data_IF_467190690228
#
_entry.id   IF_467190690228
#
_cell.length_a   1.000
_cell.length_b   1.000
_cell.length_c   1.000
_cell.angle_alpha   90.00
_cell.angle_beta   90.00
_cell.angle_gamma   90.00
#
_symmetry.space_group_name_H-M   'P 1'
#
loop_
_entity.id
_entity.type
_entity.pdbx_description
1 polymer ?
#
# COMPACT_ATOMS: atom_id res chain seq x y z
N UNK A 1 18.38 40.45 -4.98
CA UNK A 1 17.59 38.50 -5.23
C UNK A 1 16.70 38.70 -6.29
N UNK A 2 16.10 38.40 -7.14
CA UNK A 2 14.67 38.67 -7.55
C UNK A 2 13.50 37.55 -6.80
N UNK A 3 12.74 38.22 -6.53
CA UNK A 3 11.27 37.20 -6.12
C UNK A 3 11.35 36.58 -6.80
N UNK A 4 11.44 35.34 -6.22
CA UNK A 4 10.85 33.79 -7.10
C UNK A 4 9.32 34.07 -7.29
N UNK A 5 8.97 33.81 -7.97
CA UNK A 5 6.95 33.97 -8.22
C UNK A 5 6.54 32.82 -7.67
N UNK A 6 4.89 32.67 -7.98
CA UNK A 6 4.72 31.78 -7.73
C UNK A 6 4.56 30.63 -8.92
N UNK A 7 4.65 31.02 -10.14
CA UNK A 7 5.11 30.37 -11.40
C UNK A 7 6.06 29.55 -11.79
N UNK A 8 7.40 30.39 -11.32
CA UNK A 8 9.11 29.86 -11.28
C UNK A 8 8.74 28.64 -10.01
N UNK A 9 8.33 29.12 -9.08
CA UNK A 9 8.05 27.83 -8.05
C UNK A 9 7.48 26.76 -8.75
N UNK A 10 6.45 26.93 -9.77
CA UNK A 10 5.51 25.77 -10.21
C UNK A 10 6.86 24.75 -11.13
N UNK A 11 7.21 25.74 -12.14
CA UNK A 11 8.16 25.56 -12.98
C UNK A 11 9.22 23.93 -12.37
N UNK A 12 9.91 24.70 -11.38
CA UNK A 12 11.02 24.46 -9.92
C UNK A 12 10.16 22.90 -10.36
N UNK A 13 9.55 22.93 -9.50
CA UNK A 13 8.40 21.69 -8.96
C UNK A 13 8.01 20.55 -10.20
N UNK A 14 7.69 21.08 -11.20
CA UNK A 14 7.42 20.14 -12.57
C UNK A 14 8.53 19.67 -13.10
N UNK A 15 9.65 20.20 -13.27
CA UNK A 15 11.04 20.50 -13.54
C UNK A 15 11.82 18.94 -12.54
N UNK A 16 11.79 19.16 -11.21
CA UNK A 16 11.96 18.33 -10.37
C UNK A 16 10.97 17.29 -10.31
N UNK A 17 9.79 16.93 -10.36
CA UNK A 17 9.26 15.40 -10.62
C UNK A 17 10.07 14.55 -12.10
N UNK A 18 9.71 15.80 -12.95
CA UNK A 18 10.20 14.93 -14.24
C UNK A 18 11.51 14.89 -13.86
N UNK A 19 12.52 14.91 -13.17
CA UNK A 19 13.86 14.39 -12.98
C UNK A 19 13.74 13.05 -12.11
N UNK A 20 13.28 13.13 -11.42
CA UNK A 20 12.96 11.80 -10.15
C UNK A 20 12.14 11.09 -11.14
N UNK A 21 11.55 11.33 -11.83
CA UNK A 21 10.55 9.51 -12.67
C UNK A 21 11.73 9.95 -13.47
N UNK A 22 12.77 10.34 -14.35
CA UNK A 22 13.86 9.83 -15.02
C UNK A 22 14.57 9.35 -14.86
N UNK A 23 15.08 9.68 -13.60
CA UNK A 23 16.14 8.84 -12.05
C UNK A 23 15.09 7.31 -11.84
N UNK A 24 14.02 7.24 -11.75
CA UNK A 24 13.76 5.95 -11.38
C UNK A 24 13.47 4.85 -12.18
N UNK A 25 13.56 5.49 -13.69
CA UNK A 25 13.33 4.77 -15.18
C UNK A 25 15.18 4.33 -15.21
N UNK A 26 15.98 5.12 -14.34
CA UNK A 26 16.74 4.93 -15.63
C UNK A 26 17.48 5.23 -16.58
N UNK A 27 16.88 6.37 -16.51
CA UNK A 27 16.80 7.00 -18.18
C UNK A 27 17.81 7.97 -18.06
N UNK A 28 18.81 8.30 -18.89
CA UNK A 28 19.81 9.66 -19.41
C UNK A 28 19.08 10.82 -19.12
N UNK A 29 19.91 12.04 -20.08
CA UNK A 29 19.37 13.00 -20.24
C UNK A 29 19.09 13.16 -21.80
N UNK A 30 20.14 12.09 -22.14
CA UNK A 30 20.29 12.07 -23.46
C UNK A 30 18.82 11.10 -24.23
N UNK A 31 18.64 10.16 -23.35
CA UNK A 31 17.35 8.94 -23.61
C UNK A 31 16.38 9.91 -23.92
N UNK A 32 15.86 10.92 -22.50
CA UNK A 32 14.83 11.57 -22.56
C UNK A 32 14.70 13.03 -23.68
N UNK A 33 15.64 13.10 -23.98
CA UNK A 33 15.76 14.42 -24.59
C UNK A 33 15.51 13.84 -26.12
N UNK A 34 15.94 12.68 -26.80
CA UNK A 34 15.93 11.77 -27.59
C UNK A 34 13.85 11.77 -27.93
N UNK A 35 13.62 11.04 -26.73
CA UNK A 35 12.42 10.40 -26.60
C UNK A 35 10.99 11.97 -26.35
N UNK A 36 11.76 13.22 -25.94
CA UNK A 36 10.81 14.53 -25.94
C UNK A 36 11.03 15.03 -27.44
N UNK A 37 11.64 14.60 -28.30
CA UNK A 37 11.83 15.46 -29.71
C UNK A 37 12.93 17.33 -28.92
N UNK A 38 13.83 17.38 -28.54
CA UNK A 38 14.21 18.12 -28.10
C UNK A 38 15.84 18.02 -28.05
N UNK A 39 16.75 18.80 -28.29
CA UNK A 39 18.16 18.22 -28.39
C UNK A 39 18.29 18.54 -26.43
N UNK A 40 19.63 17.34 -26.53
CA UNK A 40 20.17 17.50 -24.78
C UNK A 40 20.40 18.75 -23.73
N UNK A 41 20.85 19.89 -24.31
CA UNK A 41 20.75 20.93 -23.79
C UNK A 41 19.79 21.78 -23.23
N UNK A 42 18.78 22.09 -24.73
CA UNK A 42 16.93 22.23 -24.05
C UNK A 42 16.41 21.09 -23.15
N UNK A 43 16.77 19.80 -22.96
CA UNK A 43 16.32 18.90 -21.77
C UNK A 43 17.03 19.05 -21.12
N UNK A 44 17.79 19.40 -20.46
CA UNK A 44 18.97 19.86 -19.62
C UNK A 44 18.22 21.36 -18.71
N UNK A 45 17.86 22.29 -19.78
CA UNK A 45 17.45 23.63 -19.17
C UNK A 45 16.24 23.07 -18.46
N UNK A 46 15.31 22.70 -19.45
CA UNK A 46 13.85 22.39 -19.11
C UNK A 46 13.85 21.27 -17.87
N UNK A 47 14.33 20.30 -17.52
CA UNK A 47 14.54 19.61 -16.06
C UNK A 47 15.13 20.59 -14.91
N UNK A 48 16.19 21.68 -15.31
CA UNK A 48 16.98 22.27 -14.23
C UNK A 48 15.72 23.40 -13.55
N UNK A 49 14.63 23.75 -14.44
CA UNK A 49 13.75 24.31 -13.99
C UNK A 49 13.90 25.87 -14.47
N UNK A 50 15.55 26.25 -15.16
CA UNK A 50 15.67 27.65 -15.86
C UNK A 50 15.36 27.71 -17.33
N UNK A 51 14.13 27.12 -17.58
CA UNK A 51 13.39 27.57 -18.45
C UNK A 51 11.93 26.71 -18.37
N UNK A 52 11.30 27.77 -19.48
CA UNK A 52 9.73 27.80 -19.61
C UNK A 52 9.45 26.41 -20.00
N UNK A 53 8.41 25.66 -19.36
CA UNK A 53 8.16 24.34 -19.19
C UNK A 53 6.65 24.22 -20.12
N UNK A 54 6.99 24.29 -21.64
CA UNK A 54 6.00 24.58 -22.67
C UNK A 54 5.18 23.34 -22.41
N UNK A 55 3.53 23.35 -22.30
CA UNK A 55 2.69 21.43 -22.45
C UNK A 55 3.12 20.64 -23.14
N UNK A 56 3.21 20.81 -24.61
CA UNK A 56 3.63 19.67 -25.53
C UNK A 56 5.25 19.09 -24.87
N UNK A 57 5.87 19.73 -24.57
CA UNK A 57 7.34 18.86 -24.10
C UNK A 57 7.07 18.63 -22.23
N UNK A 58 5.65 19.01 -21.76
CA UNK A 58 5.33 18.60 -20.02
C UNK A 58 4.57 16.89 -20.79
N UNK A 59 3.72 17.55 -21.94
CA UNK A 59 2.88 15.82 -22.41
C UNK A 59 4.00 15.03 -22.89
N UNK A 60 5.25 15.15 -23.41
CA UNK A 60 6.36 14.17 -24.52
C UNK A 60 6.59 13.78 -23.01
N UNK A 61 7.28 14.08 -22.05
CA UNK A 61 8.03 13.57 -20.72
C UNK A 61 6.87 12.52 -20.14
N UNK A 62 5.22 12.67 -19.99
CA UNK A 62 4.20 12.14 -19.58
C UNK A 62 4.42 10.51 -20.12
N UNK A 63 4.31 10.80 -21.95
CA UNK A 63 4.54 9.77 -22.66
C UNK A 63 5.49 8.89 -22.21
N UNK A 64 7.09 9.81 -22.47
CA UNK A 64 8.18 8.84 -22.45
C UNK A 64 8.56 8.03 -20.90
N UNK A 65 7.68 8.57 -19.57
CA UNK A 65 8.07 8.36 -18.68
C UNK A 65 6.92 7.53 -18.12
N UNK A 66 5.25 7.51 -19.07
CA UNK A 66 4.38 6.24 -18.61
C UNK A 66 3.72 6.82 -17.67
N UNK A 67 3.69 7.99 -17.62
CA UNK A 67 2.59 8.82 -16.46
C UNK A 67 1.47 9.10 -16.79
N UNK A 68 0.50 9.50 -15.97
CA UNK A 68 -0.08 10.97 -16.43
C UNK A 68 0.48 12.09 -16.73
N UNK A 69 -0.09 12.97 -17.58
CA UNK A 69 0.70 14.39 -17.50
C UNK A 69 0.09 15.61 -16.23
N UNK A 70 -1.14 14.78 -16.02
CA UNK A 70 -1.35 15.43 -14.34
C UNK A 70 -0.56 15.41 -12.92
N UNK A 71 -0.09 14.64 -13.27
CA UNK A 71 1.22 13.68 -12.43
C UNK A 71 1.97 14.87 -12.40
N UNK A 72 2.50 14.79 -13.19
CA UNK A 72 3.95 16.30 -13.53
C UNK A 72 3.03 17.37 -12.94
N UNK A 73 1.94 18.17 -13.52
CA UNK A 73 1.37 19.08 -13.59
C UNK A 73 1.35 20.02 -11.77
N UNK A 74 0.09 18.71 -11.17
CA UNK A 74 -0.72 18.78 -10.10
C UNK A 74 0.34 18.41 -8.76
N UNK A 75 1.41 18.05 -9.31
CA UNK A 75 2.86 17.47 -8.11
C UNK A 75 1.69 16.60 -6.98
N UNK A 76 0.89 15.62 -7.30
CA UNK A 76 0.71 14.28 -7.35
C UNK A 76 1.75 13.31 -7.33
N UNK A 77 1.90 12.65 -6.05
CA UNK A 77 2.86 11.82 -6.54
C UNK A 77 2.92 10.58 -7.54
N UNK A 78 3.70 10.47 -8.39
CA UNK A 78 3.94 10.02 -9.87
C UNK A 78 3.29 8.67 -9.68
N UNK A 79 2.20 8.59 -10.46
CA UNK A 79 1.72 7.17 -10.53
C UNK A 79 2.25 6.24 -11.53
N UNK A 80 3.04 5.54 -11.49
CA UNK A 80 3.18 4.16 -12.45
C UNK A 80 2.36 3.40 -12.74
N UNK A 81 2.12 3.05 -14.23
CA UNK A 81 0.68 2.37 -14.39
C UNK A 81 1.22 0.93 -14.77
N UNK A 82 2.37 0.76 -14.97
CA UNK A 82 3.13 -0.56 -15.35
C UNK A 82 3.85 -1.30 -13.43
N UNK A 83 5.03 -1.09 -12.85
CA UNK A 83 5.22 -1.14 -11.72
C UNK A 83 5.52 -0.07 -11.13
N UNK A 84 6.08 -0.27 -9.70
CA UNK A 84 6.64 1.33 -9.09
C UNK A 84 7.56 0.33 -7.88
N UNK A 85 8.82 0.46 -7.06
CA UNK A 85 9.62 0.06 -6.59
C UNK A 85 9.69 1.13 -5.06
N UNK A 86 9.14 0.50 -4.10
CA UNK A 86 9.48 1.41 -2.60
C UNK A 86 10.34 1.03 -2.34
N UNK A 87 11.45 1.66 -1.72
CA UNK A 87 12.63 1.11 -1.39
C UNK A 87 12.46 1.47 0.03
N UNK A 88 13.71 0.39 1.23
CA UNK A 88 12.97 -0.35 2.33
C UNK A 88 13.03 1.52 3.37
N UNK A 89 12.02 1.47 3.89
CA UNK A 89 11.95 3.15 5.19
C UNK A 89 11.78 4.08 3.88
N UNK A 90 10.75 3.73 2.73
CA UNK A 90 10.38 5.02 1.67
C UNK A 90 8.81 4.95 1.68
N UNK A 91 8.18 3.82 2.37
CA UNK A 91 6.76 4.15 2.20
C UNK A 91 6.21 5.68 2.54
N UNK A 92 5.08 5.86 1.87
CA UNK A 92 4.94 7.25 2.26
C UNK A 92 3.54 6.45 3.61
N UNK A 93 4.13 7.73 4.61
CA UNK A 93 3.33 7.87 6.14
C UNK A 93 1.56 8.15 5.75
N UNK A 94 0.65 7.57 5.52
CA UNK A 94 -0.85 8.10 5.32
C UNK A 94 -1.52 7.95 7.01
N UNK A 95 -0.99 7.09 7.61
CA UNK A 95 -1.79 7.77 9.12
C UNK A 95 -1.73 7.28 10.04
N UNK A 96 -1.80 7.77 11.49
CA UNK A 96 -1.19 7.08 13.11
C UNK A 96 -2.34 7.29 13.26
N UNK A 97 -2.68 6.05 13.76
CA UNK A 97 -4.06 5.19 14.44
C UNK A 97 -3.90 4.53 15.37
N UNK A 98 -5.03 4.34 16.71
CA UNK A 98 -4.82 3.23 17.39
C UNK A 98 -3.70 2.56 17.99
N UNK A 99 -2.48 3.38 17.56
CA UNK A 99 -0.87 3.11 18.43
C UNK A 99 -0.63 2.20 17.37
N UNK A 100 -1.03 2.41 15.56
CA UNK A 100 -0.01 2.08 14.79
C UNK A 100 0.03 3.21 13.66
N UNK A 101 0.78 2.97 12.63
CA UNK A 101 1.64 3.63 12.07
C UNK A 101 1.41 3.06 10.72
N UNK A 102 0.77 3.55 9.77
CA UNK A 102 0.62 2.98 8.66
C UNK A 102 1.70 3.77 7.58
N UNK A 103 2.03 2.70 6.56
CA UNK A 103 2.99 3.75 5.64
C UNK A 103 2.61 2.88 4.06
N UNK A 104 2.01 3.37 3.35
CA UNK A 104 1.58 2.94 2.21
C UNK A 104 3.26 2.67 1.06
N UNK A 105 3.01 1.68 0.83
CA UNK A 105 4.28 1.16 -0.25
C UNK A 105 4.19 1.08 -1.92
N UNK A 106 2.48 1.60 -2.20
CA UNK A 106 2.82 1.83 -3.89
C UNK A 106 1.75 2.93 -3.67
N UNK A 107 2.32 3.88 -2.93
CA UNK A 107 1.59 5.32 -3.46
C UNK A 107 1.52 5.93 -4.49
N UNK A 108 2.77 5.55 -5.68
CA UNK A 108 3.27 6.11 -6.68
C UNK A 108 2.13 5.65 -7.77
N UNK A 109 1.51 4.15 -7.56
CA UNK A 109 1.00 3.49 -8.41
C UNK A 109 -0.42 3.20 -8.96
N UNK A 110 -0.55 3.51 -9.81
CA UNK A 110 -2.36 3.82 -10.50
C UNK A 110 -3.17 2.46 -10.46
N UNK A 111 -4.28 3.13 -10.05
CA UNK A 111 -5.26 2.10 -10.60
C UNK A 111 -5.22 0.76 -9.51
N UNK A 112 -4.64 0.96 -8.40
CA UNK A 112 -4.38 -0.19 -7.40
C UNK A 112 -5.99 -1.13 -7.33
N UNK A 113 -5.73 -2.36 -7.60
CA UNK A 113 -6.78 -3.36 -6.74
C UNK A 113 -6.35 -3.51 -5.47
N UNK A 114 -5.55 -3.28 -4.70
CA UNK A 114 -5.18 -3.40 -3.75
C UNK A 114 -4.07 -2.17 -2.87
N UNK A 115 -3.90 -1.84 -1.83
CA UNK A 115 -3.28 -1.35 -1.27
C UNK A 115 -2.23 -2.02 -0.15
N UNK A 116 -1.04 -2.43 -0.63
CA UNK A 116 -0.01 -2.94 0.17
C UNK A 116 0.58 -1.73 1.26
N UNK A 117 0.25 -2.08 2.51
CA UNK A 117 0.82 -1.14 3.53
C UNK A 117 1.79 -1.87 4.81
N UNK A 118 2.70 -1.13 4.81
CA UNK A 118 3.92 -1.24 6.27
C UNK A 118 3.35 -1.00 7.52
N UNK A 119 2.91 -1.25 8.24
CA UNK A 119 2.35 -0.94 9.64
C UNK A 119 3.15 -1.33 10.59
N UNK A 120 3.78 -0.43 11.67
CA UNK A 120 4.60 -0.39 12.49
C UNK A 120 3.45 -0.31 14.05
N UNK A 121 3.16 -1.30 14.82
CA UNK A 121 2.31 -1.24 15.58
C UNK A 121 3.21 -0.97 17.03
N UNK A 122 3.02 0.04 18.06
CA UNK A 122 3.73 0.03 19.13
C UNK A 122 3.01 -0.81 20.10
N UNK A 123 3.68 -1.27 20.99
CA UNK A 123 3.10 -2.36 22.65
C UNK A 123 2.80 -1.15 23.72
N UNK A 124 1.79 -0.94 23.84
CA UNK A 124 0.76 -0.15 25.15
C UNK A 124 0.14 -1.05 26.09
N UNK A 125 0.55 -0.89 27.47
CA UNK A 125 0.45 -1.68 28.05
C UNK A 125 -1.19 -1.80 28.70
N UNK A 126 -1.36 0.03 28.53
CA UNK A 126 -3.07 -0.05 28.69
C UNK A 126 -4.45 -0.40 27.87
N UNK A 127 -3.12 -0.64 26.52
CA UNK A 127 -4.04 -1.59 25.78
C UNK A 127 -4.22 -2.36 26.17
N UNK A 128 -3.75 -3.42 26.82
CA UNK A 128 -3.61 -4.73 27.25
C UNK A 128 -5.07 -5.09 28.08
N UNK A 129 -5.56 -3.69 28.52
CA UNK A 129 -6.35 -3.82 29.53
C UNK A 129 -7.55 -3.44 29.37
N UNK A 130 -8.00 -2.92 28.45
CA UNK A 130 -9.45 -2.80 27.33
C UNK A 130 -9.54 -3.62 26.20
N UNK A 131 -10.74 -3.29 25.71
CA UNK A 131 -11.07 -3.96 24.65
C UNK A 131 -10.34 -3.64 22.94
N UNK A 132 -10.12 -4.13 22.11
CA UNK A 132 -10.04 -3.65 21.30
C UNK A 132 -10.64 -2.97 20.79
N UNK A 133 -10.06 -1.82 20.41
CA UNK A 133 -11.28 -1.35 18.70
C UNK A 133 -10.67 -1.59 17.38
N UNK A 134 -12.64 -1.48 17.55
CA UNK A 134 -12.78 -2.42 16.09
C UNK A 134 -13.03 -1.52 15.25
N UNK A 135 -12.71 -1.76 14.03
CA UNK A 135 -12.82 -0.82 12.73
C UNK A 135 -13.84 -1.83 11.76
N UNK A 136 -14.33 -0.96 10.31
CA UNK A 136 -14.93 -2.13 9.19
C UNK A 136 -14.64 -0.87 8.13
N UNK A 137 -13.99 -1.56 6.96
CA UNK A 137 -14.03 -1.01 5.84
C UNK A 137 -14.48 -2.03 4.44
N UNK A 138 -14.16 -1.81 3.36
CA UNK A 138 -15.17 -2.85 2.26
C UNK A 138 -13.67 -3.08 1.94
N UNK A 139 -14.00 -4.48 0.93
CA UNK A 139 -13.05 -5.51 0.12
C UNK A 139 -12.22 -6.37 1.84
N UNK A 140 -11.54 -7.13 1.09
CA UNK A 140 -10.48 -7.71 1.66
C UNK A 140 -9.37 -7.86 2.56
N UNK A 141 -8.74 -7.80 3.46
CA UNK A 141 -7.28 -7.75 3.87
C UNK A 141 -6.70 -9.61 4.43
N UNK A 142 -5.39 -8.80 3.70
CA UNK A 142 -4.33 -9.97 4.16
C UNK A 142 -3.32 -9.18 5.25
N UNK A 143 -2.79 -9.86 6.13
CA UNK A 143 -1.84 -9.49 7.28
C UNK A 143 -1.18 -10.69 7.14
N UNK A 144 0.28 -10.12 6.92
CA UNK A 144 1.54 -10.94 7.33
C UNK A 144 2.44 -10.50 8.26
N UNK A 145 2.98 -11.32 9.39
CA UNK A 145 3.53 -10.29 10.24
C UNK A 145 5.04 -10.78 9.99
N UNK A 146 5.53 -10.02 10.50
CA UNK A 146 7.03 -9.91 10.04
C UNK A 146 8.06 -9.90 11.37
N UNK A 147 7.84 -9.21 12.37
CA UNK A 147 8.37 -9.43 13.72
C UNK A 147 7.70 -8.86 15.01
N UNK A 148 7.42 -9.54 16.01
CA UNK A 148 6.54 -9.49 17.41
C UNK A 148 5.52 -10.37 16.83
N UNK A 149 4.24 -9.84 17.89
CA UNK A 149 3.20 -10.45 18.10
C UNK A 149 2.15 -10.13 18.26
N UNK A 150 1.05 -10.18 17.78
CA UNK A 150 -0.30 -9.56 16.96
C UNK A 150 -1.42 -10.11 17.67
N UNK A 151 -2.02 -9.36 18.71
CA UNK A 151 -3.54 -10.08 19.30
C UNK A 151 -4.80 -9.73 17.95
N UNK A 152 -4.81 -10.80 17.03
CA UNK A 152 -6.24 -9.94 16.15
C UNK A 152 -7.56 -10.07 16.60
N UNK A 153 -8.46 -9.87 16.33
CA UNK A 153 -9.88 -9.77 16.61
C UNK A 153 -10.49 -9.34 15.24
N UNK A 154 -11.33 -10.55 14.83
CA UNK A 154 -12.10 -10.40 13.95
C UNK A 154 -13.55 -10.59 14.15
N UNK A 155 -14.65 -9.86 14.28
CA UNK A 155 -15.63 -10.44 14.68
C UNK A 155 -15.54 -10.48 16.15
N UNK A 156 -15.89 -12.03 16.56
CA UNK A 156 -15.70 -12.29 18.16
C UNK A 156 -14.64 -12.91 18.30
N UNK A 157 -13.97 -13.55 17.36
CA UNK A 157 -12.63 -14.21 17.05
C UNK A 157 -11.50 -13.26 17.59
N UNK A 158 -10.68 -13.82 18.49
CA UNK A 158 -9.34 -13.69 18.61
C UNK A 158 -8.08 -14.33 18.59
N UNK A 159 -7.32 -13.91 18.33
CA UNK A 159 -6.01 -14.97 17.74
C UNK A 159 -4.69 -14.15 18.21
N UNK A 160 -3.58 -14.90 18.77
CA UNK A 160 -2.65 -14.37 18.41
C UNK A 160 -1.71 -14.89 17.35
N UNK A 161 -0.85 -14.19 16.68
CA UNK A 161 -0.05 -14.14 15.69
C UNK A 161 1.46 -13.91 15.52
N UNK A 162 2.41 -14.47 15.30
CA UNK A 162 3.68 -14.39 15.61
C UNK A 162 4.78 -14.05 14.04
N UNK A 163 5.84 -14.15 14.12
CA UNK A 163 6.32 -13.72 12.64
C UNK A 163 6.33 -15.12 11.39
N UNK A 164 5.66 -14.96 10.31
CA UNK A 164 5.39 -15.66 9.44
C UNK A 164 4.04 -15.88 9.34
N UNK A 165 3.24 -15.60 10.69
CA UNK A 165 2.18 -16.15 10.18
C UNK A 165 1.64 -15.07 9.75
N UNK A 166 -0.16 -15.74 8.66
CA UNK A 166 -1.28 -14.23 8.14
C UNK A 166 -2.13 -15.00 8.13
N UNK A 167 -3.47 -13.68 8.39
CA UNK A 167 -4.87 -13.42 8.58
C UNK A 167 -4.86 -13.43 7.57
N UNK A 168 -6.45 -13.83 6.80
CA UNK A 168 -7.21 -13.26 5.71
C UNK A 168 -8.32 -13.09 6.28
N UNK A 169 -8.98 -12.20 5.88
CA UNK A 169 -10.14 -11.92 6.88
C UNK A 169 -11.18 -10.76 5.63
N UNK A 170 -12.46 -10.69 5.74
CA UNK A 170 -13.50 -10.27 4.90
C UNK A 170 -13.08 -8.89 5.86
N UNK A 171 -13.08 -7.39 5.14
CA UNK A 171 -12.88 -6.50 6.11
C UNK A 171 -14.22 -5.79 6.52
N UNK A 172 -15.60 -5.82 5.76
CA UNK A 172 -16.44 -5.43 6.33
C UNK A 172 -17.18 -6.04 7.36
N UNK A 173 -16.44 -7.05 8.37
CA UNK A 173 -16.65 -7.67 9.26
C UNK A 173 -15.81 -6.96 10.58
N UNK A 174 -16.10 -6.07 11.71
CA UNK A 174 -15.63 -5.66 12.63
C UNK A 174 -13.75 -6.29 13.10
N UNK A 175 -13.30 -4.96 12.89
CA UNK A 175 -11.89 -6.40 12.73
C UNK A 175 -10.84 -4.90 14.01
N UNK A 176 -9.77 -5.64 14.17
CA UNK A 176 -9.14 -4.58 15.12
C UNK A 176 -7.75 -5.49 15.61
N UNK A 177 -6.66 -4.77 16.23
CA UNK A 177 -5.66 -5.53 16.57
C UNK A 177 -3.77 -4.67 17.43
N UNK A 178 -3.90 -5.56 18.55
CA UNK A 178 -2.76 -4.61 19.57
C UNK A 178 -1.72 -5.32 19.34
N UNK A 179 -0.56 -4.66 19.34
CA UNK A 179 0.54 -5.42 19.77
C UNK A 179 0.90 -5.69 21.16
N UNK A 180 1.14 -6.89 21.32
CA UNK A 180 1.50 -8.05 22.50
C UNK A 180 3.01 -8.61 22.82
N UNK A 181 2.45 -9.16 24.27
CA UNK A 181 3.87 -9.91 24.88
C UNK A 181 5.05 -8.59 25.32
N UNK A 182 4.65 -7.70 25.25
CA UNK A 182 5.82 -6.59 25.87
C UNK A 182 6.53 -5.83 24.77
N UNK A 183 6.33 -5.84 23.15
CA UNK A 183 7.20 -6.09 22.50
C UNK A 183 5.98 -5.19 21.19
N UNK A 184 6.51 -4.48 20.70
CA UNK A 184 6.50 -3.81 19.34
C UNK A 184 5.90 -4.84 18.01
N UNK A 185 5.00 -4.86 16.98
CA UNK A 185 5.17 -5.60 16.17
C UNK A 185 4.97 -4.73 14.75
N UNK A 186 5.64 -5.20 13.94
CA UNK A 186 5.29 -4.64 12.33
C UNK A 186 5.07 -6.00 11.59
N UNK A 187 4.22 -5.52 10.40
CA UNK A 187 3.57 -6.76 9.62
C UNK A 187 2.89 -5.87 8.61
N UNK A 188 2.66 -6.46 7.28
CA UNK A 188 2.47 -6.22 6.23
C UNK A 188 0.72 -6.40 6.31
N UNK A 189 0.17 -5.50 6.08
CA UNK A 189 -1.32 -5.30 5.59
C UNK A 189 -1.64 -5.06 4.30
N UNK A 190 -2.19 -5.60 3.18
CA UNK A 190 -2.56 -5.72 1.95
C UNK A 190 -4.29 -6.10 1.82
N UNK A 191 -4.55 -4.60 1.58
CA UNK A 191 -5.93 -4.17 1.89
C UNK A 191 -6.49 -4.06 0.39
N UNK A 192 -7.00 -5.28 -0.10
CA UNK A 192 -7.83 -5.64 -1.52
C UNK A 192 -9.15 -5.32 -1.95
N UNK A 193 -9.14 -4.20 -2.22
CA UNK A 193 -10.64 -3.64 -3.08
C UNK A 193 -10.89 -4.60 -4.45
N UNK A 194 -11.90 -5.85 -4.58
CA UNK A 194 -12.27 -6.38 -5.56
C UNK A 194 -13.32 -5.60 -6.48
N UNK A 195 -13.67 -4.23 -6.56
CA UNK A 195 -14.64 -4.02 -7.10
C UNK A 195 -13.61 -2.70 -8.21
N UNK A 196 -12.21 -2.63 -7.91
CA UNK A 196 -11.57 -1.47 -8.75
C UNK A 196 -11.75 0.06 -7.77
N UNK A 197 -12.86 -0.02 -7.15
CA UNK A 197 -13.06 1.46 -6.41
C UNK A 197 -11.74 2.41 -5.58
N UNK A 198 -11.60 2.98 -5.41
CA UNK A 198 -10.52 3.75 -4.65
C UNK A 198 -11.19 2.95 -3.28
N UNK A 199 -9.83 2.86 -2.52
CA UNK A 199 -9.88 2.03 -1.17
C UNK A 199 -10.12 3.88 -0.32
N UNK A 200 -11.66 3.27 0.36
CA UNK A 200 -11.35 4.64 1.53
C UNK A 200 -10.83 4.98 1.82
N UNK A 201 -10.15 6.20 2.45
CA UNK A 201 -9.50 6.72 3.53
C UNK A 201 -9.70 5.87 4.81
N UNK A 202 -8.68 5.44 5.71
CA UNK A 202 -9.16 4.59 6.73
C UNK A 202 -9.66 5.86 7.58
N UNK A 203 -10.80 6.15 7.83
CA UNK A 203 -11.08 7.30 8.75
C UNK A 203 -11.56 6.57 9.98
N UNK A 204 -10.46 7.17 10.57
CA UNK A 204 -10.33 7.00 12.00
C UNK A 204 -11.41 7.89 13.57
N UNK A 205 -12.68 7.58 12.91
CA UNK A 205 -13.22 7.88 13.73
C UNK A 205 -14.62 6.65 13.97
N UNK A 206 -14.61 6.23 15.09
CA UNK A 206 -15.40 5.20 15.95
C UNK A 206 -16.97 5.46 15.62
N UNK A 207 -17.60 4.35 14.75
CA UNK A 207 -18.87 4.12 14.94
C UNK A 207 -19.25 3.88 16.03
N UNK A 208 -20.04 4.84 17.04
CA UNK A 208 -20.23 4.10 17.90
C UNK A 208 -21.60 2.56 18.01
N UNK A 209 -20.99 1.48 18.51
CA UNK A 209 -21.72 0.03 18.85
C UNK A 209 -23.09 0.12 18.74
N UNK A 210 -23.89 0.39 17.86
CA UNK A 210 -25.26 -0.42 17.88
C UNK A 210 -24.95 -1.65 17.85
N UNK A 211 -25.59 -2.13 18.99
CA UNK A 211 -25.47 -3.95 18.99
C UNK A 211 -26.20 -4.56 18.45
N UNK A 212 -25.22 -5.56 17.75
CA UNK A 212 -25.86 -6.53 16.76
C UNK A 212 -26.57 -7.76 17.99
N UNK A 213 -28.17 -8.68 17.23
CA UNK A 213 -28.37 -9.55 17.67
C UNK A 213 -27.53 -10.41 17.08
N UNK A 214 -26.87 -11.33 17.32
CA UNK A 214 -26.59 -12.55 16.39
C UNK A 214 -27.09 -13.44 16.67
N UNK A 215 -27.45 -13.97 15.54
CA UNK A 215 -29.07 -14.94 14.89
C UNK A 215 -27.89 -16.21 14.34
N UNK A 216 -27.95 -16.95 15.79
CA UNK A 216 -27.15 -18.17 15.92
C UNK A 216 -28.01 -19.77 14.51
N UNK A 217 -27.17 -20.02 13.79
CA UNK A 217 -27.55 -20.92 13.46
C UNK A 217 -27.31 -20.85 11.50
N UNK A 218 -26.33 -20.22 10.61
CA UNK A 218 -26.16 -20.58 9.88
C UNK A 218 -25.03 -20.77 8.89
N UNK A 219 -23.84 -20.02 9.46
CA UNK A 219 -22.67 -19.98 8.86
C UNK A 219 -21.59 -21.42 9.08
N UNK A 220 -21.78 -22.12 9.76
CA UNK A 220 -20.99 -23.11 10.13
C UNK A 220 -21.63 -24.51 8.94
N UNK A 221 -22.76 -24.13 7.85
CA UNK A 221 -22.77 -25.19 6.77
C UNK A 221 -21.71 -25.18 5.46
N UNK A 222 -21.59 -23.41 5.24
CA UNK A 222 -20.79 -23.11 3.95
C UNK A 222 -19.50 -23.31 4.27
N UNK A 223 -18.63 -23.07 5.53
CA UNK A 223 -17.38 -23.71 5.71
C UNK A 223 -17.03 -24.98 5.48
N UNK A 224 -17.64 -25.50 6.01
CA UNK A 224 -17.80 -27.25 5.93
C UNK A 224 -17.68 -27.41 4.57
N UNK A 225 -18.53 -27.06 3.31
CA UNK A 225 -18.74 -26.96 1.97
C UNK A 225 -17.53 -27.05 0.85
N UNK A 226 -16.99 -25.52 1.47
CA UNK A 226 -15.60 -25.01 1.03
C UNK A 226 -14.74 -25.57 0.82
N UNK A 227 -14.42 -26.48 2.37
CA UNK A 227 -13.40 -27.42 2.33
C UNK A 227 -13.79 -28.70 1.65
N UNK A 228 -14.60 -29.35 1.80
CA UNK A 228 -14.96 -30.43 1.13
C UNK A 228 -14.55 -30.53 -0.79
N UNK A 229 -14.56 -29.08 -1.52
CA UNK A 229 -14.47 -28.85 -2.83
C UNK A 229 -13.05 -29.16 -2.58
N UNK A 230 -11.90 -28.88 -2.03
CA UNK A 230 -10.91 -28.52 -1.90
C UNK A 230 -10.33 -30.05 -1.86
N UNK A 231 -10.96 -30.63 -1.37
CA UNK A 231 -9.87 -32.22 -0.85
C UNK A 231 -10.76 -32.94 -1.64
N UNK A 232 -11.72 -33.09 -2.63
CA UNK A 232 -11.90 -33.90 -3.83
C UNK A 232 -11.20 -33.84 -5.15
N UNK A 233 -10.55 -32.59 -5.75
CA UNK A 233 -10.01 -32.08 -6.54
C UNK A 233 -8.85 -33.27 -6.56
N UNK A 234 -8.92 -34.47 -7.58
CA UNK A 234 -8.08 -35.35 -7.96
C UNK A 234 -6.38 -34.81 -8.09
N UNK A 235 -5.20 -35.04 -7.87
CA UNK A 235 -4.23 -35.11 -8.26
C UNK A 235 -3.05 -33.85 -8.56
N UNK A 236 -2.22 -33.72 -7.99
CA UNK A 236 -0.66 -33.39 -8.03
C UNK A 236 -0.15 -31.74 -7.60
N UNK A 237 -0.96 -31.48 -6.36
CA UNK A 237 -0.24 -30.22 -5.76
C UNK A 237 0.33 -30.95 -4.19
N UNK A 238 -0.35 -32.08 -3.97
CA UNK A 238 0.28 -32.30 -2.34
C UNK A 238 1.76 -32.94 -2.60
N UNK A 239 2.48 -33.02 -3.43
CA UNK A 239 3.68 -33.90 -3.29
C UNK A 239 4.68 -32.59 -3.11
N UNK A 240 4.07 -31.31 -3.51
CA UNK A 240 5.61 -30.38 -3.31
C UNK A 240 5.60 -29.53 -1.98
N UNK A 241 4.27 -30.24 -0.63
CA UNK A 241 4.43 -29.38 0.59
C UNK A 241 5.60 -30.25 1.51
N UNK A 242 5.57 -31.58 1.19
CA UNK A 242 7.01 -32.17 1.92
C UNK A 242 8.36 -31.74 1.40
N UNK A 243 8.65 -31.17 0.33
CA UNK A 243 10.02 -30.72 -0.31
C UNK A 243 10.37 -29.51 0.18
N UNK A 244 9.08 -28.41 0.94
CA UNK A 244 9.53 -27.50 1.89
C UNK A 244 9.81 -27.24 2.98
N UNK A 245 10.04 -28.76 3.68
CA UNK A 245 10.49 -28.46 5.06
C UNK A 245 11.68 -28.72 4.91
N UNK A 246 12.51 -28.61 3.86
CA UNK A 246 14.13 -29.21 3.94
C UNK A 246 14.93 -28.27 3.28
N UNK A 247 14.22 -26.66 3.82
CA UNK A 247 15.03 -25.28 4.06
C UNK A 247 15.22 -25.38 5.63
N UNK A 248 15.46 -26.00 6.18
CA UNK A 248 16.96 -25.93 7.45
C UNK A 248 18.10 -24.98 7.43
N UNK A 249 17.55 -23.97 7.77
CA UNK A 249 19.35 -22.80 7.91
C UNK A 249 20.14 -23.94 7.66
N UNK A 250 20.98 -23.34 7.13
CA UNK A 250 22.72 -23.12 7.37
C UNK A 250 23.28 -21.82 7.08
#
# INVERSE_FOLDING_TARGET
MAQITGLDYKIQEMAARIRYLREIEGLTTYEMASKTDVTNDEYVQCESGNSDLNFAFIYRCALALNVDVTDIIEGHSPTLKSFTVTRAGAGQEIANAHGMTYYNLAYAFRNRIAEPLFVKTKFDEEAQHHDIELTTHEGQELDLIIDGHLLVQVGEHRTTLGPGDSIYFDSSTPHGMIAVNGEDCNFYAIVLNPTGEPIPEISAKPEKNKGFAVKKDTENRIYQKSIKIYATGKNDFMLNWKKLKKWEYN
#
